data_IF_786551757159
#
_entry.id   IF_786551757159
#
_cell.length_a   1.000
_cell.length_b   1.000
_cell.length_c   1.000
_cell.angle_alpha   90.00
_cell.angle_beta   90.00
_cell.angle_gamma   90.00
#
_symmetry.space_group_name_H-M   'P 1'
#
loop_
_entity.id
_entity.type
_entity.pdbx_description
1 polymer ?
#
# COMPACT_ATOMS: atom_id res chain seq x y z
N UNK A 1 -23.01 10.48 -2.44
CA UNK A 1 -22.75 9.02 -1.60
C UNK A 1 -22.39 9.61 -0.40
N UNK A 2 -23.04 9.11 0.20
CA UNK A 2 -22.59 9.40 1.67
C UNK A 2 -21.40 8.59 1.98
N UNK A 3 -20.45 8.63 2.66
CA UNK A 3 -19.13 8.72 2.92
C UNK A 3 -19.32 7.76 4.29
N UNK A 4 -19.69 6.28 4.72
CA UNK A 4 -19.22 5.73 5.91
C UNK A 4 -18.13 6.20 6.35
N UNK A 5 -18.14 7.42 7.49
CA UNK A 5 -17.09 7.51 8.14
C UNK A 5 -16.77 6.20 9.02
N UNK A 6 -15.59 5.67 8.77
CA UNK A 6 -15.39 4.67 9.88
C UNK A 6 -15.48 5.01 11.24
N UNK A 7 -15.56 3.80 12.43
CA UNK A 7 -15.79 4.66 13.78
C UNK A 7 -14.38 4.70 14.06
N UNK A 8 -14.12 5.62 14.58
CA UNK A 8 -12.68 5.66 15.70
C UNK A 8 -12.93 4.59 16.49
N UNK A 9 -11.38 3.76 15.52
CA UNK A 9 -10.41 3.00 16.26
C UNK A 9 -10.24 3.45 17.64
N UNK A 10 -10.30 3.10 18.64
CA UNK A 10 -9.70 3.43 19.75
C UNK A 10 -8.88 2.38 20.15
N UNK A 11 -7.79 3.19 19.79
CA UNK A 11 -6.43 2.63 20.23
C UNK A 11 -6.47 1.95 21.54
N UNK A 12 -5.76 0.33 21.73
CA UNK A 12 -5.67 0.42 23.76
C UNK A 12 -5.06 1.53 24.35
N UNK A 13 -6.01 1.62 25.53
CA UNK A 13 -5.36 2.57 26.49
C UNK A 13 -3.64 2.35 26.88
N UNK A 14 -2.72 2.70 26.67
CA UNK A 14 -1.57 2.95 27.31
C UNK A 14 -0.47 2.19 26.55
N UNK A 15 -0.39 2.09 25.26
CA UNK A 15 0.62 2.33 24.06
C UNK A 15 0.74 3.44 23.33
N UNK A 16 1.90 4.17 23.30
CA UNK A 16 2.01 4.97 22.30
C UNK A 16 1.70 4.51 20.92
N UNK A 17 1.38 5.16 19.74
CA UNK A 17 1.16 5.38 18.52
C UNK A 17 2.19 4.54 17.87
N UNK A 18 2.16 3.71 17.00
CA UNK A 18 3.29 3.65 15.80
C UNK A 18 3.59 4.94 15.70
N UNK A 19 4.77 5.16 14.54
CA UNK A 19 4.59 5.88 13.61
C UNK A 19 4.11 5.91 12.31
N UNK A 20 3.77 5.00 12.19
CA UNK A 20 2.16 4.40 11.35
C UNK A 20 0.99 4.96 11.48
N UNK A 21 0.52 4.47 12.50
CA UNK A 21 -0.67 4.92 12.86
C UNK A 21 -0.74 6.43 13.18
N UNK A 22 0.48 7.41 13.51
CA UNK A 22 0.78 8.70 13.57
C UNK A 22 0.82 9.46 12.19
N UNK A 23 1.01 8.88 11.81
CA UNK A 23 1.09 9.31 10.19
C UNK A 23 -0.43 9.64 9.78
N UNK A 24 -1.07 7.91 9.55
CA UNK A 24 -2.74 7.87 9.00
C UNK A 24 -3.56 8.79 9.97
N UNK A 25 -3.19 9.00 11.14
CA UNK A 25 -3.85 10.29 11.95
C UNK A 25 -3.58 11.47 11.27
N UNK A 26 -2.61 11.75 11.04
CA UNK A 26 -2.17 13.02 10.60
C UNK A 26 -2.73 13.29 9.55
N UNK A 27 -3.00 12.10 8.58
CA UNK A 27 -3.71 12.68 7.15
C UNK A 27 -5.00 12.76 7.19
N UNK A 28 -5.62 11.85 8.29
CA UNK A 28 -7.20 12.25 8.55
C UNK A 28 -7.58 13.56 9.16
N UNK A 29 -6.59 14.10 10.14
CA UNK A 29 -6.88 15.63 11.11
C UNK A 29 -6.46 16.71 9.58
N UNK A 30 -5.52 16.52 8.48
CA UNK A 30 -5.54 16.81 7.10
C UNK A 30 -6.53 17.17 5.46
N UNK A 31 -7.34 16.52 6.34
CA UNK A 31 -8.26 16.18 5.22
C UNK A 31 -7.77 15.55 3.93
N UNK A 32 -6.41 14.79 4.24
CA UNK A 32 -5.35 14.81 2.96
C UNK A 32 -5.74 12.73 2.31
N UNK A 33 -7.17 13.22 1.36
CA UNK A 33 -7.57 11.82 0.35
C UNK A 33 -6.22 11.51 -0.70
N UNK A 34 -6.30 10.60 -1.40
CA UNK A 34 -5.84 10.27 -2.74
C UNK A 34 -3.79 10.65 -2.41
N UNK A 35 -3.33 10.11 -1.36
CA UNK A 35 -2.08 9.71 -0.60
C UNK A 35 -1.92 8.35 -0.90
N UNK A 36 -0.42 8.22 -1.66
CA UNK A 36 -0.22 6.82 -2.25
C UNK A 36 0.89 6.61 -1.43
N UNK A 37 1.13 5.58 -0.59
CA UNK A 37 2.79 5.43 -0.39
C UNK A 37 3.74 4.45 -0.47
N UNK A 38 4.83 4.73 -0.91
CA UNK A 38 6.15 3.71 -1.73
C UNK A 38 6.37 3.63 -1.00
N UNK A 39 7.53 2.09 -0.71
CA UNK A 39 8.82 1.52 0.59
C UNK A 39 8.93 0.49 0.38
N UNK A 40 10.05 0.38 1.08
CA UNK A 40 10.89 -0.81 1.05
C UNK A 40 11.62 -1.37 2.22
N UNK A 41 12.41 -2.50 2.35
CA UNK A 41 12.72 -2.77 3.74
C UNK A 41 12.48 -3.79 4.30
N UNK A 42 11.41 -4.17 4.53
CA UNK A 42 11.10 -5.31 4.05
C UNK A 42 11.17 -6.54 3.28
N UNK A 43 12.18 -6.65 2.35
CA UNK A 43 12.75 -7.41 1.42
C UNK A 43 11.43 -8.37 0.90
N UNK A 44 9.95 -7.67 0.53
CA UNK A 44 9.46 -8.61 -0.22
C UNK A 44 8.65 -7.55 -0.75
N UNK A 45 7.94 -7.96 -2.09
CA UNK A 45 7.15 -7.25 -3.05
C UNK A 45 5.13 -7.64 -2.51
N UNK A 46 4.74 -6.52 -2.19
CA UNK A 46 3.20 -6.38 -1.73
C UNK A 46 2.50 -5.36 -1.99
N UNK A 47 1.02 -5.44 -2.50
CA UNK A 47 0.52 -4.04 -2.17
C UNK A 47 -0.87 -4.47 -0.95
N UNK A 48 -0.38 -3.14 -0.03
CA UNK A 48 -1.68 -3.31 0.85
C UNK A 48 -2.35 -1.94 0.83
N UNK A 49 -3.81 -2.28 1.28
CA UNK A 49 -4.46 -1.15 1.70
C UNK A 49 -5.30 -0.93 2.91
N UNK A 50 -4.70 -0.25 3.70
CA UNK A 50 -4.90 0.23 5.40
C UNK A 50 -6.28 1.04 5.24
N UNK A 51 -7.29 0.66 6.59
CA UNK A 51 -8.47 0.87 6.68
C UNK A 51 -9.19 2.01 6.31
N UNK A 52 -7.97 3.24 6.07
CA UNK A 52 -8.66 4.72 5.78
C UNK A 52 -8.67 4.49 4.10
N UNK A 53 -8.28 3.51 3.46
CA UNK A 53 -7.81 3.81 1.97
C UNK A 53 -7.10 4.11 1.62
N UNK A 54 -5.38 4.29 2.17
CA UNK A 54 -4.50 4.54 1.46
C UNK A 54 -4.29 3.74 1.40
N UNK A 55 -3.40 3.32 0.27
CA UNK A 55 -2.58 1.96 -0.86
C UNK A 55 -1.15 2.02 -0.79
N UNK A 56 -0.56 1.47 -0.14
CA UNK A 56 0.81 1.27 0.06
C UNK A 56 1.48 0.15 -1.18
N UNK A 57 2.37 0.94 -2.07
CA UNK A 57 3.22 -0.28 -3.12
C UNK A 57 4.46 -0.30 -2.48
N UNK A 58 4.83 -1.36 -2.02
CA UNK A 58 5.99 -1.89 -1.56
C UNK A 58 6.83 -2.66 -2.35
N UNK A 59 8.30 -2.86 -2.57
CA UNK A 59 9.57 -3.56 -3.36
C UNK A 59 10.50 -2.98 -2.52
N UNK A 60 10.47 -4.49 -1.93
CA UNK A 60 11.82 -4.19 -0.70
C UNK A 60 12.83 -4.48 -0.56
N UNK A 61 13.12 -5.47 -2.03
CA UNK A 61 14.15 -6.55 -2.50
C UNK A 61 14.75 -6.08 -4.30
N UNK A 62 15.69 -5.78 -4.41
CA UNK A 62 15.85 -6.22 -5.90
C UNK A 62 16.77 -6.72 -6.59
N UNK A 63 17.12 -7.98 -5.77
CA UNK A 63 17.33 -9.13 -6.60
C UNK A 63 16.31 -10.43 -5.56
N UNK A 64 17.14 -11.65 -5.97
CA UNK A 64 16.44 -12.68 -5.35
C UNK A 64 16.62 -13.03 -4.14
N UNK A 65 18.48 -13.24 -3.97
CA UNK A 65 19.30 -13.06 -3.16
C UNK A 65 18.73 -12.51 -1.79
N UNK A 66 18.26 -11.37 -1.85
CA UNK A 66 17.79 -10.55 -0.29
C UNK A 66 16.67 -10.85 -0.63
N UNK A 67 15.74 -11.36 -0.99
CA UNK A 67 13.85 -11.50 -1.09
C UNK A 67 13.83 -12.61 0.05
N UNK A 68 12.33 -11.91 0.83
CA UNK A 68 12.20 -12.82 2.06
C UNK A 68 10.78 -13.04 1.97
N UNK A 69 10.26 -14.47 1.73
CA UNK A 69 9.03 -14.46 1.95
C UNK A 69 7.91 -13.97 2.61
N UNK A 70 6.95 -13.76 2.66
CA UNK A 70 5.98 -12.32 3.35
C UNK A 70 4.73 -13.22 3.61
N UNK A 71 4.41 -12.66 4.72
CA UNK A 71 2.78 -13.03 5.82
C UNK A 71 2.27 -11.76 5.89
N UNK A 72 0.65 -13.02 5.57
CA UNK A 72 -0.71 -12.35 5.21
C UNK A 72 -0.67 -11.52 6.08
N UNK A 73 -1.77 -10.54 5.97
CA UNK A 73 -2.21 -9.76 7.45
C UNK A 73 -3.37 -10.88 8.53
N UNK A 74 -3.34 -10.23 9.58
CA UNK A 74 -3.79 -10.91 10.78
C UNK A 74 -2.83 -12.41 10.98
N UNK A 75 -1.37 -12.03 10.34
CA UNK A 75 -0.46 -13.12 10.71
C UNK A 75 0.09 -12.99 12.33
N UNK A 76 0.46 -13.99 12.57
CA UNK A 76 1.09 -13.95 14.22
C UNK A 76 2.21 -13.43 14.26
N UNK A 77 3.41 -12.67 13.53
CA UNK A 77 4.18 -11.76 13.13
C UNK A 77 4.29 -10.43 12.34
N UNK A 78 3.03 -10.32 12.29
CA UNK A 78 2.69 -9.42 11.44
C UNK A 78 2.23 -7.94 12.43
N UNK A 79 2.02 -6.69 11.58
CA UNK A 79 1.76 -5.55 12.47
C UNK A 79 0.09 -5.51 12.97
N UNK A 80 -0.52 -6.29 12.05
CA UNK A 80 -1.78 -5.91 11.99
C UNK A 80 -2.43 -7.51 12.36
N UNK A 81 -2.66 -7.51 14.06
CA UNK A 81 -3.40 -8.89 14.17
C UNK A 81 -4.28 -9.11 14.46
N UNK A 82 -5.50 -8.18 13.87
CA UNK A 82 -6.73 -8.10 13.75
C UNK A 82 -7.08 -8.25 12.06
N UNK A 83 -5.76 -8.09 11.31
CA UNK A 83 -5.98 -8.43 9.87
C UNK A 83 -6.89 -7.81 9.29
N UNK A 84 -6.91 -6.36 9.34
CA UNK A 84 -7.79 -5.17 8.66
C UNK A 84 -7.33 -4.88 7.22
N UNK A 85 -5.88 -5.28 7.60
CA UNK A 85 -5.76 -4.19 6.10
C UNK A 85 -5.50 -4.92 5.00
N UNK A 86 -6.28 -4.92 3.92
CA UNK A 86 -6.32 -5.85 2.58
C UNK A 86 -4.85 -6.18 1.91
N UNK A 87 -4.77 -6.93 1.37
CA UNK A 87 -3.77 -7.08 0.93
C UNK A 87 -3.90 -7.67 -0.91
N UNK A 88 -4.58 -6.73 -1.31
CA UNK A 88 -4.78 -7.26 -2.75
C UNK A 88 -3.44 -7.68 -3.56
N UNK A 89 -2.40 -7.52 -3.07
CA UNK A 89 -1.21 -8.75 -3.78
C UNK A 89 -0.14 -8.73 -3.19
N UNK A 90 0.53 -10.19 -2.77
CA UNK A 90 1.48 -10.24 -2.57
C UNK A 90 2.38 -11.76 -3.28
N UNK A 91 3.54 -11.13 -3.63
CA UNK A 91 3.74 -12.02 -4.23
C UNK A 91 4.04 -13.92 -4.04
N UNK A 92 3.97 -14.79 -5.54
CA UNK A 92 3.67 -15.97 -5.33
C UNK A 92 4.89 -16.42 -4.24
N UNK A 93 6.20 -16.18 -5.00
CA UNK A 93 7.26 -16.58 -4.48
C UNK A 93 8.37 -14.91 -3.97
N UNK A 94 9.01 -15.76 -3.06
CA UNK A 94 10.40 -14.68 -2.76
C UNK A 94 11.33 -14.42 -3.96
N UNK A 95 10.87 -12.95 -4.83
CA UNK A 95 11.60 -12.44 -5.72
C UNK A 95 11.93 -11.03 -5.43
N UNK A 96 13.05 -10.81 -6.07
CA UNK A 96 13.79 -9.10 -6.49
C UNK A 96 12.76 -8.45 -7.29
N UNK A 97 12.80 -7.62 -7.65
CA UNK A 97 12.57 -6.41 -8.76
C UNK A 97 12.09 -5.42 -8.08
N UNK A 98 11.18 -4.54 -8.98
CA UNK A 98 11.27 -2.67 -9.00
C UNK A 98 9.51 -2.67 -8.93
N UNK A 99 9.29 -1.72 -8.78
CA UNK A 99 7.87 -0.67 -9.44
C UNK A 99 8.18 -0.08 -9.97
N UNK A 100 7.59 -0.35 -11.38
CA UNK A 100 7.47 0.82 -12.64
C UNK A 100 5.89 1.45 -12.28
N UNK A 101 6.19 3.06 -12.14
CA UNK A 101 5.27 4.04 -11.64
C UNK A 101 5.08 4.72 -13.34
N UNK A 102 4.25 4.77 -13.91
CA UNK A 102 3.86 5.63 -15.33
C UNK A 102 2.66 6.63 -15.18
N UNK A 103 2.62 8.30 -15.34
CA UNK A 103 1.96 8.95 -15.59
C UNK A 103 1.52 8.94 -16.49
N UNK A 104 0.29 8.75 -17.52
CA UNK A 104 0.24 9.11 -18.70
C UNK A 104 -1.20 9.76 -18.81
N UNK A 105 -1.47 10.09 -20.19
CA UNK A 105 -2.92 10.53 -20.40
C UNK A 105 -3.02 9.47 -21.56
N UNK A 106 -4.54 8.90 -21.04
CA UNK A 106 -5.49 8.04 -22.11
C UNK A 106 -6.60 8.17 -22.26
N UNK A 107 -7.19 8.52 -23.79
CA UNK A 107 -8.37 8.96 -24.11
C UNK A 107 -8.73 10.60 -23.64
N UNK A 108 -7.91 11.20 -23.86
CA UNK A 108 -8.02 12.66 -23.02
C UNK A 108 -7.92 12.55 -21.08
N UNK A 109 -7.51 11.50 -20.45
CA UNK A 109 -8.29 11.49 -19.38
C UNK A 109 -6.57 10.75 -18.93
N UNK A 110 -5.92 11.51 -17.66
CA UNK A 110 -4.92 11.32 -16.49
C UNK A 110 -5.12 10.14 -16.07
N UNK A 111 -4.20 9.46 -16.15
CA UNK A 111 -3.47 7.91 -15.56
C UNK A 111 -2.46 7.79 -14.81
N UNK A 112 -2.27 7.11 -14.00
CA UNK A 112 -1.21 6.28 -13.17
C UNK A 112 -1.05 5.01 -12.88
N UNK A 113 -0.22 4.28 -13.32
CA UNK A 113 -0.32 2.85 -13.83
C UNK A 113 0.75 2.57 -12.73
N UNK A 114 0.82 1.50 -11.88
CA UNK A 114 1.96 1.11 -11.19
C UNK A 114 1.49 -0.50 -11.20
N UNK A 115 3.03 -0.56 -11.54
CA UNK A 115 3.22 -2.28 -11.95
C UNK A 115 4.56 -2.57 -11.25
N UNK A 116 4.32 -3.86 -11.03
CA UNK A 116 5.21 -4.70 -10.20
C UNK A 116 6.17 -5.19 -11.06
N UNK A 117 7.14 -5.45 -11.60
CA UNK A 117 8.19 -6.27 -12.24
C UNK A 117 8.95 -7.25 -11.26
N UNK A 118 9.43 -8.44 -11.59
CA UNK A 118 10.39 -9.68 -10.77
C UNK A 118 11.60 -8.87 -10.90
N UNK A 119 12.75 -9.28 -10.96
CA UNK A 119 14.20 -9.42 -11.07
C UNK A 119 14.40 -9.21 -12.84
N UNK A 120 14.25 -10.24 -13.09
CA UNK A 120 13.73 -10.45 -14.52
C UNK A 120 13.10 -9.50 -15.38
N UNK A 121 12.27 -8.32 -14.81
CA UNK A 121 11.39 -7.71 -15.53
C UNK A 121 10.17 -8.20 -15.93
N UNK A 122 9.72 -9.46 -15.33
CA UNK A 122 8.47 -9.87 -15.93
C UNK A 122 7.41 -9.12 -15.23
N UNK A 123 6.35 -8.77 -15.73
CA UNK A 123 5.40 -8.23 -14.82
C UNK A 123 4.64 -9.34 -14.06
N UNK A 124 4.48 -8.91 -12.42
CA UNK A 124 3.48 -9.75 -11.65
C UNK A 124 2.37 -9.43 -11.34
N UNK A 125 2.07 -7.73 -10.95
CA UNK A 125 1.16 -7.60 -10.85
C UNK A 125 0.52 -6.11 -11.03
N UNK A 126 -0.43 -5.70 -11.41
CA UNK A 126 -0.60 -3.66 -11.94
C UNK A 126 -1.72 -3.10 -11.26
N UNK A 127 -2.24 -1.76 -10.83
CA UNK A 127 -2.80 -1.25 -10.72
C UNK A 127 -2.58 0.11 -11.35
N UNK A 128 -4.01 0.50 -11.88
CA UNK A 128 -4.82 1.66 -12.37
C UNK A 128 -5.15 2.55 -11.90
N UNK A 129 -5.00 3.73 -11.21
CA UNK A 129 -5.40 4.96 -10.55
C UNK A 129 -5.99 6.15 -11.49
N UNK A 130 -7.24 6.66 -11.61
CA UNK A 130 -8.03 7.38 -12.08
C UNK A 130 -7.77 8.57 -10.98
N UNK A 131 -8.11 10.00 -12.33
CA UNK A 131 -7.97 11.14 -11.05
C UNK A 131 -9.49 11.44 -10.10
N UNK A 132 -9.45 11.07 -8.82
CA UNK A 132 -10.35 11.61 -8.29
C UNK A 132 -10.46 12.82 -8.40
N UNK A 133 -12.02 13.09 -8.84
CA UNK A 133 -12.12 14.76 -9.16
C UNK A 133 -12.21 15.26 -7.57
N UNK A 134 -11.43 16.16 -7.16
CA UNK A 134 -11.28 17.09 -6.08
C UNK A 134 -11.93 18.04 -6.26
N UNK A 135 -13.20 18.63 -5.71
CA UNK A 135 -13.77 20.01 -5.99
C UNK A 135 -13.02 20.96 -5.71
N UNK A 136 -12.83 22.31 -6.86
CA UNK A 136 -11.77 23.38 -6.25
C UNK A 136 -12.35 24.22 -5.45
#
# INVERSE_FOLDING_TARGET
MSRQILPRQNAPTGSKPSRGDSFFQWLRENQLDDVLTFCGDRHWQYHSIHPLGVEEFSVGALNDENAIAGEKPGGKHTTDPDGLIRQPFLYPKPTGGFLHVTVSEESGAPRLRLRFHDDEGTSAYQVIKHPTGHPE
#
